data_IF_266039098991
#
_entry.id   IF_266039098991
#
_cell.length_a   1.000
_cell.length_b   1.000
_cell.length_c   1.000
_cell.angle_alpha   90.00
_cell.angle_beta   90.00
_cell.angle_gamma   90.00
#
_symmetry.space_group_name_H-M   'P 1'
#
loop_
_entity.id
_entity.type
_entity.pdbx_description
1 polymer ?
#
# COMPACT_ATOMS: atom_id res chain seq x y z
N UNK A 1 -11.63 -1.73 -10.66
CA UNK A 1 -10.61 -2.38 -11.28
C UNK A 1 -11.32 -3.63 -11.62
N UNK A 2 -10.66 -4.48 -12.33
CA UNK A 2 -10.70 -6.05 -12.53
C UNK A 2 -9.75 -6.70 -12.36
N UNK A 3 -10.10 -7.85 -11.85
CA UNK A 3 -9.37 -9.20 -10.53
C UNK A 3 -10.19 -10.34 -11.15
N UNK A 4 -8.80 -10.86 -11.63
CA UNK A 4 -8.93 -12.18 -12.26
C UNK A 4 -8.02 -13.03 -11.30
N UNK A 5 -8.71 -14.35 -10.84
CA UNK A 5 -7.75 -14.99 -9.60
C UNK A 5 -8.32 -16.43 -9.74
N UNK A 6 -7.21 -17.07 -10.47
CA UNK A 6 -7.31 -18.91 -10.94
C UNK A 6 -6.01 -19.33 -9.46
N UNK A 7 -6.71 -20.81 -8.85
CA UNK A 7 -5.92 -22.11 -8.45
C UNK A 7 -4.67 -22.37 -9.43
N UNK A 8 -3.77 -22.26 -9.16
CA UNK A 8 -2.79 -23.23 -10.20
C UNK A 8 -2.22 -24.70 -9.78
N UNK A 9 -3.21 -24.76 -8.73
CA UNK A 9 -2.69 -26.60 -7.99
C UNK A 9 -1.49 -26.23 -6.97
N UNK A 10 -1.30 -27.50 -6.51
CA UNK A 10 -0.14 -27.25 -5.30
C UNK A 10 -0.35 -25.99 -4.10
N UNK A 11 -1.56 -25.81 -3.95
CA UNK A 11 -2.00 -24.82 -3.14
C UNK A 11 -1.31 -23.00 -3.36
N UNK A 12 -0.74 -23.34 -4.97
CA UNK A 12 -0.66 -22.04 -5.07
C UNK A 12 -2.09 -21.38 -5.83
N UNK A 13 -2.25 -19.78 -6.16
CA UNK A 13 -2.98 -19.57 -6.56
C UNK A 13 -2.36 -17.97 -7.27
N UNK A 14 -2.82 -17.79 -8.73
CA UNK A 14 -2.36 -16.51 -8.98
C UNK A 14 -3.56 -15.42 -9.20
N UNK A 15 -3.32 -14.27 -9.32
CA UNK A 15 -3.89 -13.23 -9.27
C UNK A 15 -3.70 -12.03 -10.12
N UNK A 16 -4.31 -11.70 -10.93
CA UNK A 16 -3.93 -11.19 -12.20
C UNK A 16 -5.15 -9.28 -11.70
N UNK A 17 -4.94 -7.97 -11.32
CA UNK A 17 -5.27 -6.80 -11.34
C UNK A 17 -5.15 -6.28 -12.50
N UNK A 18 -6.04 -5.38 -12.92
CA UNK A 18 -5.50 -4.14 -13.49
C UNK A 18 -6.82 -3.24 -13.43
N UNK A 19 -6.71 -2.21 -13.25
CA UNK A 19 -7.23 -0.70 -12.39
C UNK A 19 -6.83 0.71 -13.53
N UNK A 20 -7.40 1.28 -14.37
CA UNK A 20 -7.22 2.61 -14.44
C UNK A 20 -6.82 3.49 -13.46
N UNK A 21 -7.37 3.40 -12.56
CA UNK A 21 -6.98 3.88 -11.01
C UNK A 21 -6.86 2.98 -10.02
N UNK A 22 -5.50 2.71 -9.18
CA UNK A 22 -5.93 1.73 -8.07
C UNK A 22 -4.37 2.22 -7.27
N UNK A 23 -4.21 0.96 -6.15
CA UNK A 23 -2.88 1.14 -5.58
C UNK A 23 -2.05 0.27 -6.07
N UNK A 24 -1.01 0.14 -6.62
CA UNK A 24 0.33 -0.37 -6.54
C UNK A 24 1.07 -1.40 -5.86
N UNK A 25 1.05 -2.93 -6.27
CA UNK A 25 1.91 -3.63 -4.60
C UNK A 25 3.15 -2.61 -4.03
N UNK A 26 3.00 -1.53 -3.39
CA UNK A 26 3.78 -0.84 -3.04
C UNK A 26 3.33 -0.07 -1.49
N UNK A 27 4.39 -0.65 -0.23
CA UNK A 27 3.75 -0.24 0.81
C UNK A 27 2.93 -0.84 1.57
N UNK A 28 2.57 -0.82 2.72
CA UNK A 28 1.19 -1.42 3.17
C UNK A 28 0.34 -0.86 2.38
N UNK A 29 -1.19 -1.35 3.30
CA UNK A 29 -2.57 -1.00 2.87
C UNK A 29 -2.64 0.57 2.96
N UNK A 30 -3.26 1.50 2.24
CA UNK A 30 -3.19 2.62 2.45
C UNK A 30 -3.82 2.91 3.72
N UNK A 31 -3.41 4.34 4.27
CA UNK A 31 -4.06 4.75 5.48
C UNK A 31 -5.43 4.41 5.85
N UNK A 32 -6.22 4.94 4.99
CA UNK A 32 -7.41 5.21 4.39
C UNK A 32 -8.48 3.57 4.68
N UNK A 33 -7.44 2.67 4.22
CA UNK A 33 -8.13 1.28 4.64
C UNK A 33 -7.42 0.38 4.93
N UNK A 34 -6.63 0.82 6.38
CA UNK A 34 -6.10 0.34 7.46
C UNK A 34 -6.79 0.27 8.68
N UNK A 35 -7.21 -1.41 9.18
CA UNK A 35 -7.98 -0.99 10.51
C UNK A 35 -7.55 -0.31 11.60
N UNK A 36 -6.31 -0.28 11.81
CA UNK A 36 -5.30 0.74 12.80
C UNK A 36 -5.74 2.13 12.39
N UNK A 37 -5.85 3.06 11.21
CA UNK A 37 -6.13 3.95 11.31
C UNK A 37 -7.68 4.49 10.91
N UNK A 38 -8.62 3.48 11.21
CA UNK A 38 -10.22 3.56 10.64
C UNK A 38 -10.78 4.63 11.40
N UNK A 39 -9.91 5.50 12.42
CA UNK A 39 -10.69 6.49 12.91
C UNK A 39 -9.77 8.12 12.61
N UNK A 40 -9.12 7.42 11.62
CA UNK A 40 -7.70 8.70 11.46
C UNK A 40 -8.44 9.65 10.41
N UNK A 41 -8.92 10.95 10.73
CA UNK A 41 -9.63 11.41 10.10
C UNK A 41 -8.57 12.35 8.70
N UNK A 42 -7.28 12.32 8.80
CA UNK A 42 -6.22 13.39 7.81
C UNK A 42 -5.11 12.06 7.39
N UNK A 43 -4.51 12.39 6.25
CA UNK A 43 -3.79 11.24 6.40
C UNK A 43 -2.27 11.69 6.96
N UNK A 44 -1.33 10.54 7.65
CA UNK A 44 -0.11 10.90 8.29
C UNK A 44 0.90 11.78 7.84
N UNK A 45 1.78 12.37 8.22
CA UNK A 45 2.65 13.30 7.92
C UNK A 45 3.77 12.43 6.93
N UNK A 46 3.78 11.06 7.28
CA UNK A 46 4.85 10.29 6.61
C UNK A 46 4.21 9.59 5.41
N UNK A 47 2.93 9.67 5.07
CA UNK A 47 2.24 8.95 3.52
C UNK A 47 2.74 8.78 2.40
N UNK A 48 3.62 9.91 1.95
CA UNK A 48 4.12 9.92 1.08
C UNK A 48 5.29 9.18 1.16
N UNK A 49 5.95 8.58 2.02
CA UNK A 49 7.15 8.14 2.50
C UNK A 49 6.79 6.60 2.87
N UNK A 50 5.95 6.27 3.35
CA UNK A 50 5.14 4.98 3.98
C UNK A 50 4.11 4.01 3.03
N UNK A 51 3.80 4.47 2.25
CA UNK A 51 2.43 4.22 1.66
C UNK A 51 2.85 3.94 0.17
N UNK A 52 1.80 3.82 -0.95
CA UNK A 52 1.72 3.53 -2.30
C UNK A 52 1.50 4.91 -2.82
N UNK A 53 1.24 6.00 -2.07
CA UNK A 53 1.05 7.53 -2.51
C UNK A 53 -0.39 7.09 -3.41
N UNK A 54 -1.25 8.10 -2.39
CA UNK A 54 -2.95 7.75 -2.85
C UNK A 54 -3.27 6.86 -3.97
N UNK A 55 -3.27 7.67 -4.93
CA UNK A 55 -3.82 7.17 -6.21
C UNK A 55 -2.86 6.59 -7.55
N UNK A 56 -2.32 5.86 -7.84
CA UNK A 56 -2.11 5.09 -9.18
C UNK A 56 -2.78 5.12 -10.55
N UNK A 57 -2.10 5.72 -11.57
CA UNK A 57 -2.88 5.83 -12.75
C UNK A 57 -2.60 4.61 -13.01
N UNK A 58 -3.22 4.23 -14.48
CA UNK A 58 -2.84 2.69 -15.10
C UNK A 58 -2.12 1.46 -14.53
N UNK A 59 -2.54 0.73 -13.46
CA UNK A 59 -1.91 -0.14 -12.04
C UNK A 59 -2.22 -1.68 -13.52
N UNK A 60 -1.27 -2.01 -13.14
CA UNK A 60 -1.65 -3.69 -13.72
C UNK A 60 -0.81 -4.12 -12.59
N UNK A 61 -1.16 -5.49 -11.84
CA UNK A 61 -0.79 -6.41 -10.59
C UNK A 61 -0.83 -7.62 -11.21
N UNK A 62 0.52 -8.71 -11.16
CA UNK A 62 0.06 -9.66 -11.16
C UNK A 62 0.66 -10.37 -9.38
N UNK A 63 0.18 -11.02 -8.93
CA UNK A 63 0.09 -11.90 -7.61
C UNK A 63 0.07 -13.48 -7.24
N UNK A 64 1.44 -13.72 -6.92
CA UNK A 64 1.09 -15.32 -6.28
C UNK A 64 0.94 -15.69 -5.33
N UNK A 65 0.16 -16.20 -4.46
CA UNK A 65 -0.26 -16.61 -3.31
C UNK A 65 -0.21 -18.53 -2.58
N UNK A 66 0.95 -18.62 -2.16
CA UNK A 66 0.99 -20.21 -1.24
C UNK A 66 0.68 -20.32 0.37
N UNK A 67 -0.33 -20.24 0.81
CA UNK A 67 -0.15 -20.85 2.35
C UNK A 67 -0.60 -19.13 3.05
N UNK A 68 0.28 -18.92 3.98
CA UNK A 68 0.42 -17.56 4.77
C UNK A 68 1.44 -16.62 3.67
N UNK A 69 2.02 -17.22 2.88
CA UNK A 69 2.88 -16.08 1.33
C UNK A 69 2.44 -15.68 0.63
N UNK A 70 2.28 -14.00 0.08
CA UNK A 70 1.97 -13.50 -1.54
C UNK A 70 2.87 -13.18 -1.53
N UNK A 71 3.19 -12.66 -2.74
CA UNK A 71 4.14 -11.87 -3.65
C UNK A 71 3.35 -11.22 -4.53
N UNK A 72 4.11 -9.97 -4.86
CA UNK A 72 3.02 -9.52 -6.28
C UNK A 72 4.07 -8.56 -6.77
N UNK A 73 3.82 -8.19 -7.62
CA UNK A 73 4.43 -6.58 -8.37
C UNK A 73 3.33 -6.14 -9.51
N UNK A 74 3.88 -4.63 -9.61
CA UNK A 74 3.02 -3.57 -10.26
C UNK A 74 3.73 -2.93 -11.33
N UNK A 75 3.05 -2.59 -12.44
CA UNK A 75 3.56 -1.96 -13.26
C UNK A 75 2.27 -0.94 -13.25
N UNK A 76 3.13 0.51 -13.25
CA UNK A 76 1.90 1.48 -13.20
C UNK A 76 2.15 2.62 -13.70
N UNK A 77 1.61 3.55 -13.90
CA UNK A 77 2.22 5.51 -13.96
C UNK A 77 2.45 6.20 -12.15
N UNK A 78 4.01 5.99 -12.52
CA UNK A 78 4.42 6.86 -11.01
C UNK A 78 4.11 8.60 -11.07
N UNK A 79 3.55 9.41 -11.85
CA UNK A 79 3.20 10.65 -11.71
C UNK A 79 1.78 10.52 -10.68
N UNK A 80 1.98 11.50 -9.42
CA UNK A 80 0.28 12.14 -8.99
C UNK A 80 -0.48 12.31 -9.83
N UNK A 81 -1.75 12.04 -9.50
CA UNK A 81 -2.71 13.21 -10.18
C UNK A 81 -2.96 14.41 -9.96
N UNK A 82 -2.67 14.94 -10.65
CA UNK A 82 -3.23 16.88 -10.35
C UNK A 82 -4.20 17.24 -9.64
N UNK A 83 -4.18 18.53 -9.23
CA UNK A 83 -5.37 18.61 -8.67
C UNK A 83 -6.37 19.28 -9.26
N UNK A 84 -6.72 18.86 -10.35
CA UNK A 84 -7.67 19.12 -11.37
C UNK A 84 -9.13 18.38 -11.24
N UNK A 85 -9.85 18.17 -10.33
CA UNK A 85 -10.66 17.30 -9.99
C UNK A 85 -11.77 16.98 -11.15
N UNK A 86 -11.75 17.95 -11.99
CA UNK A 86 -12.90 17.53 -13.12
C UNK A 86 -12.05 16.84 -14.27
N UNK A 87 -10.84 16.95 -14.69
CA UNK A 87 -9.97 16.45 -15.69
C UNK A 87 -10.02 14.64 -15.58
N UNK A 88 -9.95 14.52 -16.83
CA UNK A 88 -9.63 13.00 -16.80
C UNK A 88 -8.28 13.05 -17.31
N UNK A 89 -7.35 12.70 -16.26
CA UNK A 89 -5.78 12.60 -16.25
C UNK A 89 -5.74 11.44 -16.97
N UNK A 90 -4.53 11.60 -17.66
CA UNK A 90 -3.75 10.88 -18.28
C UNK A 90 -3.53 9.38 -17.80
N UNK A 91 -3.84 7.93 -18.16
CA UNK A 91 -3.23 7.45 -17.33
C UNK A 91 -1.65 7.30 -17.58
N UNK A 92 -1.18 8.25 -18.51
CA UNK A 92 0.40 8.18 -18.71
C UNK A 92 0.91 6.69 -19.02
N UNK A 93 2.41 6.90 -19.43
CA UNK A 93 2.76 5.78 -19.74
C UNK A 93 3.44 5.13 -18.39
N UNK A 94 3.33 3.35 -18.25
CA UNK A 94 3.62 2.45 -17.18
C UNK A 94 5.31 2.34 -17.11
N UNK A 95 5.50 3.76 -16.22
CA UNK A 95 6.92 3.90 -16.00
C UNK A 95 7.39 3.97 -15.04
N UNK A 96 6.75 3.35 -14.04
CA UNK A 96 6.94 3.05 -13.16
C UNK A 96 6.61 1.17 -12.49
N UNK A 97 7.29 0.59 -11.41
CA UNK A 97 6.89 -0.61 -11.11
C UNK A 97 7.51 -0.97 -9.85
N UNK A 98 7.05 -1.78 -8.72
CA UNK A 98 7.09 -2.35 -7.61
C UNK A 98 6.79 -3.80 -7.32
N UNK A 99 7.43 -4.23 -6.26
CA UNK A 99 7.67 -5.46 -5.49
C UNK A 99 7.15 -5.40 -4.39
N UNK A 100 5.94 -6.04 -3.52
CA UNK A 100 5.50 -6.38 -2.42
C UNK A 100 5.60 -8.02 -2.32
N UNK A 101 6.02 -8.66 -1.02
CA UNK A 101 5.80 -9.75 -0.27
C UNK A 101 5.07 -9.46 0.94
N UNK A 102 3.86 -10.14 1.51
CA UNK A 102 3.35 -10.73 2.57
C UNK A 102 3.26 -11.94 3.59
N UNK A 103 3.22 -12.03 4.44
CA UNK A 103 3.63 -13.26 5.49
C UNK A 103 2.55 -13.01 6.67
N UNK A 104 1.37 -13.69 6.67
CA UNK A 104 0.25 -14.01 7.47
C UNK A 104 0.67 -15.44 8.43
N UNK A 105 1.48 -15.12 9.26
CA UNK A 105 1.65 -16.35 10.15
C UNK A 105 1.20 -16.82 11.05
N UNK A 106 -0.11 -15.60 11.21
CA UNK A 106 -1.46 -16.13 12.18
C UNK A 106 -2.29 -15.36 11.53
N UNK A 107 -3.63 -15.75 11.97
CA UNK A 107 -4.92 -14.86 11.63
C UNK A 107 -5.07 -13.17 11.95
N UNK A 108 -3.65 -12.92 13.03
CA UNK A 108 -3.82 -11.64 13.82
C UNK A 108 -2.92 -10.92 13.36
N UNK A 109 -1.69 -11.22 12.64
CA UNK A 109 -0.59 -11.16 12.01
C UNK A 109 -0.63 -10.84 10.90
N UNK A 110 -0.12 -9.50 10.35
CA UNK A 110 0.51 -9.19 8.60
C UNK A 110 1.56 -8.72 8.46
N UNK A 111 2.47 -9.71 8.11
CA UNK A 111 3.63 -8.39 7.30
C UNK A 111 3.74 -8.03 6.34
N UNK A 112 4.41 -7.21 6.03
CA UNK A 112 4.93 -6.30 4.49
C UNK A 112 5.68 -6.03 4.30
N UNK A 113 6.75 -6.42 2.76
CA UNK A 113 7.89 -5.46 2.75
C UNK A 113 7.89 -5.30 1.44
N UNK A 114 8.49 -4.29 0.77
CA UNK A 114 8.01 -3.72 -0.53
C UNK A 114 9.20 -2.72 -1.16
N UNK A 115 9.71 -2.70 -2.35
CA UNK A 115 10.47 -2.12 -2.81
C UNK A 115 10.33 -1.78 -4.72
N UNK A 116 10.13 -0.39 -4.69
CA UNK A 116 9.67 0.46 -6.21
C UNK A 116 10.26 0.98 -6.49
N UNK A 117 10.29 1.86 -7.92
CA UNK A 117 10.77 2.29 -8.55
C UNK A 117 9.73 3.59 -8.74
N UNK A 118 9.80 4.89 -9.05
CA UNK A 118 8.51 5.86 -9.10
C UNK A 118 9.31 6.77 -10.00
N UNK A 119 8.44 6.81 -11.62
CA UNK A 119 9.11 7.87 -12.14
C UNK A 119 8.42 9.33 -11.83
N UNK A 120 9.21 10.12 -11.60
CA UNK A 120 9.01 11.58 -10.98
C UNK A 120 7.47 11.69 -9.83
N UNK A 121 7.34 10.95 -9.00
CA UNK A 121 5.78 10.88 -8.65
C UNK A 121 5.34 12.44 -8.26
N UNK A 122 5.66 12.97 -8.21
CA UNK A 122 5.29 14.46 -7.50
C UNK A 122 5.55 15.88 -8.18
N UNK A 123 4.95 16.33 -8.51
CA UNK A 123 4.68 17.34 -9.55
C UNK A 123 5.74 18.74 -9.31
N UNK A 124 5.91 18.89 -7.71
CA UNK A 124 6.70 20.34 -7.19
C UNK A 124 7.91 19.38 -6.85
N UNK A 125 8.54 18.25 -6.51
CA UNK A 125 9.81 17.74 -6.43
C UNK A 125 10.23 16.85 -7.71
N UNK A 126 11.00 17.36 -8.60
CA UNK A 126 11.34 16.38 -9.61
C UNK A 126 12.63 15.41 -9.26
N UNK A 127 12.60 14.34 -9.84
CA UNK A 127 13.24 13.45 -9.90
C UNK A 127 12.67 12.24 -9.48
N UNK A 128 13.45 11.08 -9.84
CA UNK A 128 13.34 9.82 -9.49
C UNK A 128 12.96 9.21 -8.01
N UNK A 129 11.93 8.32 -7.58
CA UNK A 129 12.19 7.69 -6.28
C UNK A 129 12.19 6.47 -6.31
N UNK A 130 12.94 6.20 -5.39
CA UNK A 130 13.58 4.60 -5.22
C UNK A 130 12.63 4.38 -3.30
N UNK A 131 11.37 3.53 -3.25
CA UNK A 131 11.25 3.91 -2.11
C UNK A 131 11.05 2.23 -1.98
N UNK A 132 11.51 2.14 -0.23
CA UNK A 132 11.16 0.76 0.12
C UNK A 132 10.68 1.10 1.25
N UNK A 133 9.44 0.25 2.33
CA UNK A 133 8.92 -0.15 2.61
C UNK A 133 8.76 -1.43 3.44
N UNK A 134 8.42 -1.35 5.04
CA UNK A 134 7.83 -2.83 6.20
C UNK A 134 7.14 -2.46 6.55
N UNK A 135 6.19 -3.12 7.00
CA UNK A 135 5.51 -2.77 8.02
C UNK A 135 4.68 -4.33 8.88
N UNK A 136 4.54 -3.95 10.38
CA UNK A 136 4.05 -5.01 10.91
C UNK A 136 2.44 -4.82 10.97
N UNK A 137 1.10 -5.29 11.22
CA UNK A 137 -0.02 -5.03 11.70
C UNK A 137 -0.29 -6.18 11.91
N UNK A 138 -1.36 -5.40 13.40
CA UNK A 138 -2.42 -6.95 14.15
C UNK A 138 -3.20 -6.24 14.19
N UNK A 139 -4.34 -7.31 14.59
CA UNK A 139 -5.78 -7.44 14.36
C UNK A 139 -6.10 -8.16 15.53
N UNK A 140 -7.14 -8.26 16.34
CA UNK A 140 -7.77 -8.95 17.01
C UNK A 140 -9.25 -8.29 17.86
N UNK A 141 -10.39 -9.22 17.14
CA UNK A 141 -11.42 -9.07 17.86
C UNK A 141 -11.38 -9.71 19.00
N UNK A 142 -12.71 -9.10 19.92
CA UNK A 142 -12.83 -9.56 21.04
C UNK A 142 -14.82 -8.80 20.75
N UNK A 143 -15.67 -9.61 22.24
CA UNK A 143 -16.98 -9.61 22.34
C UNK A 143 -17.64 -7.84 22.05
N UNK A 144 -17.07 -7.13 22.24
CA UNK A 144 -17.48 -5.19 22.12
C UNK A 144 -16.47 -4.86 20.94
N UNK A 145 -15.41 -5.30 20.23
CA UNK A 145 -15.71 -4.68 19.19
C UNK A 145 -14.15 -5.74 18.77
N UNK A 146 -13.21 -4.81 18.35
CA UNK A 146 -11.76 -5.43 17.67
C UNK A 146 -10.94 -4.18 18.41
N UNK A 147 -9.52 -4.08 18.47
CA UNK A 147 -8.14 -3.85 18.29
C UNK A 147 -7.68 -4.57 17.01
N UNK A 148 -6.78 -3.36 16.67
CA UNK A 148 -5.71 -3.07 15.49
C UNK A 148 -4.49 -2.36 15.97
N UNK A 149 -3.41 -2.49 15.59
CA UNK A 149 -2.45 -1.70 15.45
C UNK A 149 -1.36 -2.18 14.07
N UNK A 150 -0.37 -0.74 13.77
CA UNK A 150 0.30 -0.85 12.84
C UNK A 150 1.39 -0.16 13.15
N UNK A 151 2.47 -0.83 12.56
CA UNK A 151 4.01 -0.06 12.74
C UNK A 151 4.52 -0.21 11.52
N UNK A 152 5.15 1.09 10.91
CA UNK A 152 5.49 0.99 9.51
C UNK A 152 6.92 1.71 9.65
N UNK A 153 7.73 1.19 8.91
CA UNK A 153 8.54 1.80 8.07
C UNK A 153 8.92 2.09 6.65
N UNK A 154 9.38 3.41 6.54
CA UNK A 154 9.56 3.44 4.86
C UNK A 154 10.83 4.97 5.10
N UNK A 155 11.29 4.33 3.51
CA UNK A 155 12.39 5.07 3.01
C UNK A 155 12.06 5.39 1.83
N UNK A 156 12.41 6.65 0.87
CA UNK A 156 12.80 7.18 0.19
C UNK A 156 14.16 7.68 -0.48
N UNK A 157 14.74 6.79 -1.26
CA UNK A 157 15.99 7.79 -1.69
C UNK A 157 15.51 8.13 -3.33
N UNK A 158 15.97 9.72 -3.11
CA UNK A 158 15.85 10.51 -4.05
C UNK A 158 16.66 11.52 -4.53
N UNK A 159 16.85 12.69 -5.41
CA UNK A 159 17.75 13.58 -5.42
C UNK A 159 17.96 14.27 -4.53
N UNK A 160 18.82 14.59 -3.62
CA UNK A 160 19.09 15.11 -2.45
C UNK A 160 19.05 14.21 -1.31
N UNK A 161 18.80 12.98 -1.17
CA UNK A 161 19.78 11.93 -0.53
C UNK A 161 18.55 10.95 -0.03
N UNK A 162 18.78 10.24 1.20
CA UNK A 162 17.51 9.28 1.99
C UNK A 162 16.47 10.03 2.87
N UNK A 163 15.17 9.80 2.58
CA UNK A 163 14.67 10.04 3.55
C UNK A 163 14.15 8.95 4.44
N UNK A 164 14.04 8.76 5.56
CA UNK A 164 13.34 7.88 6.71
C UNK A 164 12.02 8.33 7.13
N UNK A 165 11.02 7.50 7.51
CA UNK A 165 9.88 7.76 7.86
C UNK A 165 9.17 6.71 8.56
N UNK A 166 8.70 6.89 10.00
CA UNK A 166 8.53 5.69 11.03
C UNK A 166 7.01 6.41 11.51
N UNK A 167 6.08 5.41 11.53
CA UNK A 167 4.43 5.36 11.65
C UNK A 167 4.39 4.06 12.56
N UNK A 168 3.76 4.54 13.82
CA UNK A 168 2.62 4.14 14.50
C UNK A 168 1.54 4.34 15.28
N UNK A 169 0.48 3.22 14.43
CA UNK A 169 -0.91 3.84 15.10
C UNK A 169 -1.61 2.74 15.44
N UNK A 170 -2.61 2.61 16.25
CA UNK A 170 -4.06 2.04 16.68
C UNK A 170 -4.78 2.23 17.11
N UNK A 171 -6.23 1.86 16.50
CA UNK A 171 -7.48 1.85 17.02
C UNK A 171 -7.96 0.71 18.00
N UNK A 172 -9.02 1.37 18.59
CA UNK A 172 -9.61 0.13 19.97
C UNK A 172 -11.13 0.72 19.77
N UNK A 173 -11.53 -0.53 19.57
CA UNK A 173 -13.42 0.04 19.38
C UNK A 173 -14.03 -0.54 20.60
N UNK A 174 -14.83 -0.09 21.35
CA UNK A 174 -15.83 -0.89 22.23
C UNK A 174 -17.06 -0.30 22.36
N UNK A 175 -17.88 -0.70 22.20
CA UNK A 175 -19.35 -1.24 21.84
C UNK A 175 -19.39 -0.22 20.99
N UNK A 176 -19.85 1.07 20.42
CA UNK A 176 -19.90 2.31 20.02
C UNK A 176 -19.44 3.27 19.96
N UNK A 177 -18.04 3.18 20.91
CA UNK A 177 -16.83 4.41 20.74
C UNK A 177 -15.70 3.23 19.94
N UNK A 178 -15.37 4.20 20.08
CA UNK A 178 -13.60 4.24 19.51
C UNK A 178 -12.18 4.96 20.34
N UNK A 179 -11.12 4.23 19.99
CA UNK A 179 -9.97 5.18 20.61
C UNK A 179 -9.10 5.08 19.43
N UNK A 180 -8.28 6.31 18.83
CA UNK A 180 -7.44 6.33 18.14
C UNK A 180 -5.81 6.91 18.68
#
# INVERSE_FOLDING_TARGET
AVVWRTPLGRGYSLTLAGAPVGEPALGPVAFMHRSSAFENPTAPLSHHTVDSTHISMGVLTAGLDRGPWQVEGSLFHGGEPDEQRWDLMDPGVLDSWSVRGWYRPTSAWTLQASHGFLKTPEAHEPGDVRRTSASASWMRRHSRGWTAATAIYGRNNKLGGDFNAFLAEATHTFGANSVY
#
